data_IF_129329059008
#
_entry.id   IF_129329059008
#
_cell.length_a   1.000
_cell.length_b   1.000
_cell.length_c   1.000
_cell.angle_alpha   90.00
_cell.angle_beta   90.00
_cell.angle_gamma   90.00
#
_symmetry.space_group_name_H-M   'P 1'
#
loop_
_entity.id
_entity.type
_entity.pdbx_description
1 polymer ?
#
# COMPACT_ATOMS: atom_id res chain seq x y z
N UNK A 1 -22.60 -26.69 3.02
CA UNK A 1 -21.10 -26.57 3.42
C UNK A 1 -20.51 -27.96 3.20
N UNK A 2 -18.93 -27.43 3.66
CA UNK A 2 -18.02 -28.83 4.12
C UNK A 2 -18.41 -29.78 4.78
N UNK A 3 -18.75 -28.88 6.13
CA UNK A 3 -18.97 -29.46 7.35
C UNK A 3 -20.43 -30.61 7.16
N UNK A 4 -21.38 -30.09 6.35
CA UNK A 4 -22.23 -31.10 6.08
C UNK A 4 -22.27 -32.05 5.68
N UNK A 5 -21.22 -32.05 4.31
CA UNK A 5 -20.91 -33.50 3.64
C UNK A 5 -20.03 -34.39 4.86
N UNK A 6 -18.82 -33.85 5.47
CA UNK A 6 -18.15 -34.54 6.64
C UNK A 6 -19.05 -34.97 7.58
N UNK A 7 -19.99 -34.31 7.96
CA UNK A 7 -21.17 -35.22 9.17
C UNK A 7 -21.96 -36.32 7.67
N UNK A 8 -22.13 -36.13 6.99
CA UNK A 8 -22.86 -36.99 5.98
C UNK A 8 -21.99 -38.41 5.82
N UNK A 9 -20.64 -38.32 5.94
CA UNK A 9 -19.43 -39.16 5.33
C UNK A 9 -19.58 -40.17 6.75
N UNK A 10 -20.09 -39.28 7.93
CA UNK A 10 -19.51 -39.97 9.17
C UNK A 10 -20.85 -40.84 9.32
N UNK A 11 -21.84 -40.67 9.14
CA UNK A 11 -23.26 -41.36 9.52
C UNK A 11 -22.76 -42.69 8.07
N UNK A 12 -22.46 -42.45 6.99
CA UNK A 12 -22.35 -44.29 5.79
C UNK A 12 -21.03 -44.48 6.25
N UNK A 13 -20.06 -44.04 7.31
CA UNK A 13 -18.99 -44.78 7.28
C UNK A 13 -18.81 -45.63 8.67
N UNK A 14 -18.92 -47.15 8.62
CA UNK A 14 -18.44 -48.14 9.57
C UNK A 14 -18.06 -47.23 10.66
N UNK A 15 -18.30 -47.86 12.10
CA UNK A 15 -16.55 -46.78 13.16
C UNK A 15 -16.08 -47.58 13.23
N UNK A 16 -14.86 -47.23 13.08
CA UNK A 16 -13.22 -47.58 12.43
C UNK A 16 -12.46 -46.33 12.71
N UNK A 17 -11.43 -46.64 12.47
CA UNK A 17 -10.06 -45.79 12.67
C UNK A 17 -10.04 -44.51 11.52
N UNK A 18 -10.97 -44.87 10.77
CA UNK A 18 -10.95 -43.53 9.18
C UNK A 18 -12.00 -42.73 10.22
N UNK A 19 -13.37 -42.88 10.79
CA UNK A 19 -14.03 -42.34 11.38
C UNK A 19 -12.99 -41.33 12.53
N UNK A 20 -12.14 -41.43 13.49
CA UNK A 20 -11.78 -40.88 14.22
C UNK A 20 -10.97 -40.34 13.97
N UNK A 21 -10.17 -40.26 12.97
CA UNK A 21 -9.77 -39.42 11.95
C UNK A 21 -10.15 -38.10 11.22
N UNK A 22 -11.83 -38.46 10.70
CA UNK A 22 -12.54 -37.05 10.52
C UNK A 22 -12.99 -36.49 10.97
N UNK A 23 -13.43 -37.25 12.75
CA UNK A 23 -13.65 -36.49 13.81
C UNK A 23 -12.60 -35.41 14.24
N UNK A 24 -11.24 -36.61 13.88
CA UNK A 24 -10.54 -34.99 14.79
C UNK A 24 -10.06 -33.84 13.95
N UNK A 25 -10.11 -34.40 12.36
CA UNK A 25 -10.05 -33.55 11.24
C UNK A 25 -11.18 -32.08 11.67
N UNK A 26 -12.43 -33.11 11.60
CA UNK A 26 -13.26 -31.69 11.96
C UNK A 26 -13.27 -30.79 13.08
N UNK A 27 -12.55 -31.05 14.44
CA UNK A 27 -12.44 -30.79 15.70
C UNK A 27 -11.23 -29.43 15.54
N UNK A 28 -10.45 -30.02 14.78
CA UNK A 28 -9.27 -29.12 14.26
C UNK A 28 -9.84 -28.36 13.33
N UNK A 29 -10.36 -28.33 12.65
CA UNK A 29 -11.15 -27.25 11.76
C UNK A 29 -11.33 -26.24 12.31
N UNK A 30 -10.91 -24.63 12.00
CA UNK A 30 -10.77 -23.62 12.69
C UNK A 30 -12.35 -23.23 12.52
N UNK A 31 -13.47 -23.23 13.38
CA UNK A 31 -14.78 -22.99 13.24
C UNK A 31 -14.83 -21.62 12.50
N UNK A 32 -14.69 -22.08 11.06
CA UNK A 32 -14.94 -21.00 10.05
C UNK A 32 -16.31 -20.35 9.23
N UNK A 33 -16.68 -19.51 11.23
CA UNK A 33 -17.60 -18.64 11.05
C UNK A 33 -16.91 -17.35 11.83
N UNK A 34 -15.41 -17.46 11.43
CA UNK A 34 -14.90 -16.51 11.43
C UNK A 34 -14.13 -15.59 10.39
N UNK A 35 -14.80 -14.16 9.91
CA UNK A 35 -15.20 -13.63 9.71
C UNK A 35 -13.04 -13.17 8.54
N UNK A 36 -13.48 -13.47 7.37
CA UNK A 36 -12.28 -13.57 6.26
C UNK A 36 -12.54 -11.56 6.61
N UNK A 37 -12.96 -10.78 7.36
CA UNK A 37 -12.65 -9.59 7.26
C UNK A 37 -11.69 -8.90 8.11
N UNK A 38 -10.74 -9.64 8.71
CA UNK A 38 -10.46 -9.15 10.00
C UNK A 38 -8.88 -9.52 9.29
N UNK A 39 -8.47 -9.79 8.05
CA UNK A 39 -7.44 -10.05 7.13
C UNK A 39 -6.57 -8.65 6.50
N UNK A 40 -7.92 -7.71 6.48
CA UNK A 40 -6.82 -6.62 6.21
C UNK A 40 -6.62 -5.68 7.48
N UNK A 41 -6.70 -6.17 8.69
CA UNK A 41 -6.01 -5.80 9.67
C UNK A 41 -4.46 -6.38 10.16
N UNK A 42 -4.63 -7.54 9.42
CA UNK A 42 -3.23 -8.32 9.59
C UNK A 42 -2.25 -7.65 9.06
N UNK A 43 -1.68 -7.00 10.41
CA UNK A 43 0.02 -5.97 10.18
C UNK A 43 0.63 -6.80 9.28
N UNK A 44 1.14 -6.44 8.17
CA UNK A 44 2.22 -6.24 6.74
C UNK A 44 3.10 -7.64 8.15
N UNK A 45 3.85 -8.61 7.32
CA UNK A 45 4.85 -9.15 8.68
C UNK A 45 5.92 -8.04 8.79
N UNK A 46 6.41 -7.95 10.70
CA UNK A 46 7.45 -7.20 10.86
C UNK A 46 8.37 -6.67 10.22
N UNK A 47 8.95 -6.94 9.17
CA UNK A 47 9.89 -6.87 8.41
C UNK A 47 9.33 -5.95 7.18
N UNK A 48 8.53 -5.74 7.03
CA UNK A 48 7.78 -5.11 5.94
C UNK A 48 7.53 -3.66 6.37
N UNK A 49 7.09 -3.81 7.71
CA UNK A 49 6.20 -2.65 8.44
C UNK A 49 7.62 -1.81 8.81
N UNK A 50 8.91 -2.28 8.95
CA UNK A 50 10.28 -1.71 9.55
C UNK A 50 10.88 -0.61 7.90
N UNK A 51 10.55 -1.46 6.92
CA UNK A 51 10.90 -0.84 5.87
C UNK A 51 9.84 0.02 4.76
N UNK A 52 8.91 0.72 5.76
CA UNK A 52 7.58 1.55 4.99
C UNK A 52 8.23 2.79 5.37
N UNK A 53 7.89 3.85 4.33
CA UNK A 53 8.20 5.33 4.94
C UNK A 53 6.51 6.08 4.97
N UNK A 54 6.09 6.22 5.82
CA UNK A 54 4.19 6.50 6.73
C UNK A 54 4.54 8.34 6.88
N UNK A 55 3.21 8.66 5.84
CA UNK A 55 3.06 10.00 6.41
C UNK A 55 1.89 10.85 5.89
N UNK A 56 1.98 11.98 5.87
CA UNK A 56 0.31 12.76 5.41
C UNK A 56 0.70 13.63 4.22
N UNK A 57 -0.10 13.60 3.31
CA UNK A 57 -0.13 14.19 1.98
C UNK A 57 -1.25 15.16 2.31
N UNK A 58 -0.89 16.57 2.41
CA UNK A 58 -1.62 17.65 2.24
C UNK A 58 -1.21 18.74 0.77
N UNK A 59 -2.51 19.89 0.84
CA UNK A 59 -2.49 20.91 -0.59
C UNK A 59 -2.78 21.74 0.08
N UNK A 60 -1.81 23.04 -0.60
CA UNK A 60 -1.69 24.08 -0.40
C UNK A 60 -3.10 24.69 -0.65
N UNK A 61 -3.88 25.78 0.60
CA UNK A 61 -5.14 25.88 0.15
C UNK A 61 -5.17 26.60 -1.08
N UNK A 62 -4.34 27.98 -1.50
CA UNK A 62 -4.43 28.62 -2.39
C UNK A 62 -4.85 27.54 -4.11
N UNK A 63 -4.05 26.11 -3.96
CA UNK A 63 -4.43 25.32 -5.14
C UNK A 63 -5.55 24.52 -4.72
N UNK A 64 -6.37 24.24 -4.19
CA UNK A 64 -7.35 23.33 -3.70
C UNK A 64 -8.65 23.47 -5.09
N UNK A 65 -8.20 24.55 -5.34
CA UNK A 65 -9.14 25.04 -6.90
C UNK A 65 -8.56 24.25 -7.91
N UNK A 66 -7.30 24.01 -7.58
CA UNK A 66 -7.28 23.38 -9.22
C UNK A 66 -6.84 21.21 -8.89
N UNK A 67 -7.44 20.85 -7.92
CA UNK A 67 -7.35 19.78 -7.83
C UNK A 67 -8.77 19.17 -8.73
N UNK A 68 -8.69 18.43 -9.74
CA UNK A 68 -9.53 17.97 -10.41
C UNK A 68 -10.11 16.56 -10.07
N UNK A 69 -11.23 16.31 -10.14
CA UNK A 69 -12.18 15.27 -9.32
C UNK A 69 -11.45 13.47 -9.95
N UNK A 70 -10.83 13.87 -10.75
CA UNK A 70 -10.54 12.71 -12.09
C UNK A 70 -8.61 12.48 -11.53
N UNK A 71 -8.03 13.53 -11.21
CA UNK A 71 -6.56 13.66 -10.82
C UNK A 71 -5.92 12.27 -9.66
N UNK A 72 -5.30 12.07 -10.66
CA UNK A 72 -4.00 10.84 -9.74
C UNK A 72 -3.05 11.48 -8.87
N UNK A 73 -3.02 10.79 -7.52
CA UNK A 73 -1.49 11.44 -6.83
C UNK A 73 -0.30 10.61 -7.06
N UNK A 74 0.77 10.83 -7.55
CA UNK A 74 1.83 9.87 -7.55
C UNK A 74 2.49 10.08 -6.71
N UNK A 75 3.06 9.06 -5.18
CA UNK A 75 4.40 9.29 -4.45
C UNK A 75 5.72 8.69 -5.26
N UNK A 76 6.61 9.26 -5.37
CA UNK A 76 7.34 8.79 -6.08
C UNK A 76 8.83 9.07 -5.11
N UNK A 77 9.49 7.75 -5.00
CA UNK A 77 10.70 7.90 -4.15
C UNK A 77 12.11 7.43 -4.76
N UNK A 78 13.01 8.11 -4.83
CA UNK A 78 13.95 7.93 -6.07
C UNK A 78 15.33 8.20 -4.86
N UNK A 79 15.84 6.96 -4.97
CA UNK A 79 17.41 6.91 -4.33
C UNK A 79 18.47 8.08 -4.01
N UNK A 80 19.03 8.31 -3.39
CA UNK A 80 19.24 9.63 -2.88
C UNK A 80 20.91 9.78 -3.65
N UNK A 81 21.34 8.84 -4.02
CA UNK A 81 22.40 8.36 -4.81
C UNK A 81 22.28 8.54 -6.22
N UNK A 82 21.22 8.15 -6.52
CA UNK A 82 20.42 8.68 -8.11
C UNK A 82 19.42 9.23 -8.49
N UNK A 83 19.40 10.72 -7.59
CA UNK A 83 18.15 11.60 -7.59
C UNK A 83 17.49 11.91 -8.83
N UNK A 84 18.60 11.83 -9.86
CA UNK A 84 18.19 11.75 -11.19
C UNK A 84 17.27 10.68 -12.22
N UNK A 85 17.71 9.57 -11.75
CA UNK A 85 17.76 8.33 -12.34
C UNK A 85 16.12 8.08 -12.11
N UNK A 86 15.94 6.69 -12.66
CA UNK A 86 14.36 6.08 -12.31
C UNK A 86 13.91 6.08 -10.87
N UNK A 87 12.58 6.04 -10.63
CA UNK A 87 12.39 6.20 -9.67
C UNK A 87 12.20 4.72 -8.73
N UNK A 88 12.89 4.21 -7.94
CA UNK A 88 12.85 3.06 -6.79
C UNK A 88 11.24 2.45 -6.68
N UNK A 89 10.44 3.43 -6.23
CA UNK A 89 9.25 3.13 -5.67
C UNK A 89 8.21 4.28 -6.09
N UNK A 90 6.98 3.49 -6.85
CA UNK A 90 6.18 4.55 -7.31
C UNK A 90 4.90 3.84 -6.73
N UNK A 91 3.72 4.49 -5.95
CA UNK A 91 2.69 4.29 -5.78
C UNK A 91 1.84 5.61 -6.25
N UNK A 92 0.64 5.00 -6.91
CA UNK A 92 -0.42 6.01 -7.50
C UNK A 92 -1.68 5.62 -6.71
N UNK A 93 -2.38 6.93 -6.39
CA UNK A 93 -3.55 7.17 -5.44
C UNK A 93 -5.07 7.70 -6.39
N UNK A 94 -5.69 7.13 -6.92
CA UNK A 94 -6.79 7.78 -7.67
C UNK A 94 -7.75 7.85 -7.00
N UNK A 95 -8.18 9.51 -7.36
CA UNK A 95 -9.15 10.44 -6.57
C UNK A 95 -8.85 11.17 -5.21
N UNK A 96 -7.34 11.01 -5.18
CA UNK A 96 -6.96 11.71 -3.95
C UNK A 96 -8.28 12.25 -2.72
N UNK A 97 -8.30 12.21 -1.38
CA UNK A 97 -8.99 12.96 -0.89
C UNK A 97 -8.20 14.01 0.29
N UNK A 98 -7.46 15.05 0.36
CA UNK A 98 -6.45 16.03 1.26
C UNK A 98 -7.40 16.27 2.37
N UNK A 99 -6.64 16.29 3.47
CA UNK A 99 -5.53 15.59 4.17
C UNK A 99 -5.43 13.77 3.54
N UNK A 100 -4.20 13.29 3.44
CA UNK A 100 -4.33 12.36 2.77
C UNK A 100 -3.11 11.43 3.75
N UNK A 101 -3.45 10.11 4.40
CA UNK A 101 -2.56 9.62 4.99
C UNK A 101 -1.92 8.33 4.02
N UNK A 102 -0.53 8.22 3.84
CA UNK A 102 -0.06 7.37 2.71
C UNK A 102 0.80 6.57 3.20
N UNK A 103 1.80 5.38 3.10
CA UNK A 103 2.61 4.68 2.86
C UNK A 103 3.09 4.01 1.62
N UNK A 104 4.67 4.00 1.45
CA UNK A 104 5.70 3.48 0.36
C UNK A 104 6.24 2.84 1.13
N UNK A 105 6.54 1.50 0.46
CA UNK A 105 7.06 0.08 1.06
C UNK A 105 7.92 -0.85 -0.03
N UNK A 106 8.36 -1.60 0.11
CA UNK A 106 9.08 -2.50 -0.87
C UNK A 106 7.94 -2.61 -2.11
N UNK A 107 6.66 -3.06 -1.36
CA UNK A 107 5.97 -3.63 -2.63
C UNK A 107 5.35 -2.22 -3.49
N UNK A 108 5.80 -1.63 -2.99
CA UNK A 108 5.77 -0.13 -4.42
C UNK A 108 6.85 -0.07 -5.41
N UNK A 109 8.37 -1.12 -5.31
CA UNK A 109 9.07 -0.73 -5.58
C UNK A 109 8.85 -1.09 -7.10
N UNK A 110 9.75 -0.28 -8.34
CA UNK A 110 9.00 -0.72 -9.73
C UNK A 110 10.32 -1.63 -10.28
N UNK A 111 11.67 -1.81 -9.88
CA UNK A 111 12.20 -2.54 -9.96
C UNK A 111 12.49 -3.79 -9.06
N UNK A 112 12.55 -4.82 -9.91
CA UNK A 112 12.32 -6.27 -9.02
C UNK A 112 14.26 -6.38 -8.97
N UNK A 113 14.66 -6.94 -7.79
CA UNK A 113 15.79 -7.09 -7.34
C UNK A 113 16.64 -6.26 -6.71
N UNK A 114 15.93 -4.67 -6.64
CA UNK A 114 16.53 -3.52 -5.70
C UNK A 114 15.66 -3.75 -4.29
N UNK A 115 16.52 -3.77 -3.43
CA UNK A 115 16.12 -3.38 -2.08
C UNK A 115 15.36 -2.39 -1.53
N UNK A 116 14.53 -1.70 -1.23
CA UNK A 116 14.17 -0.63 -0.64
C UNK A 116 14.33 -0.71 0.79
N UNK A 117 16.20 0.02 0.36
CA UNK A 117 16.62 0.11 1.54
C UNK A 117 17.68 1.67 1.37
N UNK A 118 18.37 2.24 2.44
CA UNK A 118 18.67 3.25 2.68
C UNK A 118 17.89 4.33 2.69
N UNK A 119 18.41 5.89 2.25
CA UNK A 119 18.01 7.05 2.10
C UNK A 119 17.50 7.47 0.48
N UNK A 120 16.25 7.67 0.62
CA UNK A 120 15.19 8.11 -0.59
C UNK A 120 14.79 9.88 -0.48
N UNK A 121 14.41 9.98 -1.84
CA UNK A 121 14.19 11.46 -2.18
C UNK A 121 12.57 11.01 -2.06
N UNK A 122 11.71 11.63 -2.16
CA UNK A 122 10.31 11.42 -1.93
C UNK A 122 9.29 13.13 -2.70
N UNK A 123 9.16 12.68 -3.44
CA UNK A 123 8.04 13.76 -4.51
C UNK A 123 6.71 13.35 -4.58
N UNK A 124 6.12 14.26 -3.97
CA UNK A 124 4.47 13.98 -4.73
C UNK A 124 4.09 14.35 -6.16
N UNK A 125 3.28 14.13 -7.14
CA UNK A 125 2.56 14.85 -7.82
C UNK A 125 1.54 14.19 -7.78
N UNK A 126 0.38 15.44 -8.07
CA UNK A 126 -0.79 15.36 -8.42
C UNK A 126 -1.07 15.65 -9.73
N UNK A 127 -1.58 14.67 -10.75
CA UNK A 127 -1.81 14.70 -12.42
C UNK A 127 -2.81 14.48 -12.49
N UNK A 128 -3.06 15.85 -13.61
CA UNK A 128 -5.01 15.86 -13.89
C UNK A 128 -5.09 14.94 -14.68
N UNK A 129 -4.55 13.93 -15.23
CA UNK A 129 -4.61 13.42 -16.43
C UNK A 129 -4.38 12.09 -16.31
N UNK A 130 -3.62 11.41 -15.10
CA UNK A 130 -3.76 10.48 -14.24
C UNK A 130 -2.58 9.24 -15.08
N UNK A 131 -1.76 10.40 -15.97
CA UNK A 131 -0.37 9.80 -16.66
C UNK A 131 0.96 10.40 -15.61
N UNK A 132 1.61 9.31 -14.91
CA UNK A 132 2.81 9.91 -14.49
C UNK A 132 4.11 10.26 -15.82
N UNK A 133 4.09 10.10 -17.28
CA UNK A 133 5.13 10.51 -18.14
C UNK A 133 4.71 11.90 -18.65
N UNK A 134 3.68 12.12 -18.57
CA UNK A 134 3.12 13.86 -18.83
C UNK A 134 2.52 14.71 -17.80
N UNK A 135 3.62 16.07 -18.25
CA UNK A 135 3.86 16.94 -17.61
C UNK A 135 3.05 17.98 -18.33
N UNK A 136 1.95 18.24 -17.50
CA UNK A 136 0.80 19.09 -18.08
C UNK A 136 0.75 20.34 -17.13
N UNK A 137 0.75 21.72 -17.82
CA UNK A 137 0.79 23.13 -17.09
C UNK A 137 -0.99 23.02 -15.91
N UNK A 138 -0.69 23.31 -14.37
CA UNK A 138 -1.13 22.85 -14.28
C UNK A 138 -1.43 21.67 -12.91
N UNK A 139 -0.77 20.73 -13.49
CA UNK A 139 -0.41 19.70 -12.18
C UNK A 139 0.16 19.96 -11.06
N UNK A 140 -0.01 19.57 -10.02
CA UNK A 140 0.60 19.54 -8.50
C UNK A 140 1.64 19.27 -8.39
N UNK A 141 2.90 19.62 -8.05
CA UNK A 141 3.88 18.99 -7.25
C UNK A 141 4.22 19.33 -5.41
N UNK A 142 4.98 18.54 -4.86
CA UNK A 142 5.63 18.76 -3.94
C UNK A 142 6.40 17.68 -3.31
N UNK A 143 7.89 18.12 -2.88
CA UNK A 143 9.11 17.56 -2.45
C UNK A 143 8.61 17.52 -1.00
N UNK A 144 9.06 16.28 -0.26
CA UNK A 144 9.35 16.44 0.80
C UNK A 144 10.72 17.53 1.26
N UNK A 145 10.56 18.55 2.29
CA UNK A 145 11.54 19.77 2.69
C UNK A 145 12.75 19.33 3.24
N UNK A 146 13.03 17.93 4.01
CA UNK A 146 13.77 17.37 4.60
C UNK A 146 14.59 16.03 3.89
N UNK A 147 14.23 16.07 2.47
CA UNK A 147 15.12 14.72 1.69
C UNK A 147 16.30 15.13 1.75
N UNK A 148 17.52 14.23 1.50
CA UNK A 148 16.14 12.33 1.66
C UNK A 148 16.38 12.05 3.03
N UNK A 149 15.21 10.88 2.49
CA UNK A 149 14.69 10.09 3.92
C UNK A 149 15.38 8.96 4.31
N UNK A 150 15.46 8.38 5.72
CA UNK A 150 16.06 7.03 5.37
C UNK A 150 14.42 6.33 5.38
N UNK A 151 14.14 4.78 5.02
CA UNK A 151 13.64 4.46 4.66
C UNK A 151 13.43 3.61 6.08
N UNK A 152 12.01 3.37 6.34
CA UNK A 152 11.24 3.26 7.57
C UNK A 152 10.79 4.48 8.40
N UNK A 153 11.18 5.56 7.89
CA UNK A 153 11.12 6.95 8.68
C UNK A 153 9.02 6.51 8.44
N UNK A 154 8.92 7.63 9.86
CA UNK A 154 7.16 7.89 9.83
C UNK A 154 7.30 9.38 10.16
N UNK A 155 6.36 9.90 9.58
CA UNK A 155 5.89 11.46 9.57
C UNK A 155 6.36 12.39 8.76
N UNK A 156 6.34 11.66 7.13
CA UNK A 156 6.83 12.28 6.89
C UNK A 156 6.01 13.46 5.87
N UNK A 157 5.84 13.91 6.06
CA UNK A 157 4.87 15.13 5.88
C UNK A 157 5.02 15.93 4.53
N UNK A 158 3.72 16.18 3.50
CA UNK A 158 4.79 16.87 2.44
C UNK A 158 3.05 17.45 2.03
N UNK A 159 3.75 18.54 1.29
CA UNK A 159 2.30 19.41 1.07
C UNK A 159 2.55 20.19 -0.46
N UNK A 160 1.90 20.10 -1.13
CA UNK A 160 1.74 20.52 -2.56
C UNK A 160 1.49 21.76 -2.96
N UNK A 161 2.57 22.36 -3.01
CA UNK A 161 2.80 23.81 -3.19
C UNK A 161 3.15 24.84 -4.30
N UNK A 162 3.60 23.30 -5.12
CA UNK A 162 3.78 24.04 -6.52
C UNK A 162 3.03 23.55 -7.88
N UNK A 163 3.07 24.17 -8.82
CA UNK A 163 2.11 23.94 -9.51
C UNK A 163 3.11 24.22 -10.96
N UNK A 164 2.93 23.36 -11.98
CA UNK A 164 3.51 22.75 -12.92
C UNK A 164 3.07 24.01 -14.30
N UNK A 165 3.86 24.42 -14.31
CA UNK A 165 3.97 25.69 -15.80
C UNK A 165 4.10 25.26 -17.00
#
# INVERSE_FOLDING_TARGET
>A
GAKEVFEKLLQIMPAGEERVQIEKILAEMPQSGQKPLQQSDRPAPAASASQQITGKISIDPKLKSNVDSQAALFIIARPAAAAKGPPLAVRKIDRPVFPLSYSLGPENVMMQGIPFTGSVSITVRLDKDGNPTTRQPGDLTGDYKKNPVAVGSKNIDIVLDQVVQ
#
